data_IF_131633441818
#
_entry.id   IF_131633441818
#
_cell.length_a   1.000
_cell.length_b   1.000
_cell.length_c   1.000
_cell.angle_alpha   90.00
_cell.angle_beta   90.00
_cell.angle_gamma   90.00
#
_symmetry.space_group_name_H-M   'P 1'
#
loop_
_entity.id
_entity.type
_entity.pdbx_description
1 polymer ?
#
# COMPACT_ATOMS: atom_id res chain seq x y z
N UNK A 1 28.46 -19.45 22.31
CA UNK A 1 27.01 -19.76 23.35
C UNK A 1 25.75 -18.92 22.86
N UNK A 2 25.29 -19.30 21.82
CA UNK A 2 23.80 -18.68 21.06
C UNK A 2 23.04 -19.67 20.82
N UNK A 3 21.98 -19.25 22.24
CA UNK A 3 20.54 -20.42 21.87
C UNK A 3 19.71 -19.85 21.23
N UNK A 4 19.20 -20.30 20.33
CA UNK A 4 18.38 -19.96 19.47
C UNK A 4 16.60 -21.00 19.98
N UNK A 5 15.77 -20.33 19.43
CA UNK A 5 14.36 -20.80 19.65
C UNK A 5 13.11 -20.87 20.90
N UNK A 6 12.79 -19.39 20.86
CA UNK A 6 11.41 -19.73 21.13
C UNK A 6 10.52 -19.10 20.00
N UNK A 7 9.51 -20.08 18.94
CA UNK A 7 8.48 -20.15 18.02
C UNK A 7 7.64 -20.99 18.62
N UNK A 8 6.29 -20.30 19.23
CA UNK A 8 5.73 -21.44 19.57
C UNK A 8 4.16 -20.88 20.83
N UNK A 9 3.90 -20.00 20.20
CA UNK A 9 2.52 -18.89 20.40
C UNK A 9 2.14 -18.80 19.39
N UNK A 10 0.32 -19.75 19.28
CA UNK A 10 -0.38 -18.63 17.66
C UNK A 10 -0.69 -17.54 18.55
N UNK A 11 0.20 -16.40 17.90
CA UNK A 11 0.28 -14.93 18.08
C UNK A 11 -1.08 -14.85 16.93
N UNK A 12 -2.24 -14.45 17.71
CA UNK A 12 -3.53 -13.73 17.35
C UNK A 12 -2.85 -12.53 16.22
N UNK A 13 -3.39 -13.45 15.03
CA UNK A 13 -2.18 -12.52 13.53
C UNK A 13 -2.80 -10.93 13.77
N UNK A 14 -1.93 -9.72 14.74
CA UNK A 14 -2.37 -8.55 15.00
C UNK A 14 -2.54 -7.88 13.08
N UNK A 15 -3.66 -7.35 13.36
CA UNK A 15 -4.20 -6.93 11.92
C UNK A 15 -3.29 -6.01 11.67
N UNK A 16 -2.78 -6.14 10.76
CA UNK A 16 -1.14 -5.70 10.07
C UNK A 16 -1.63 -3.90 9.80
N UNK A 17 -1.13 -3.14 10.64
CA UNK A 17 -1.39 -2.04 10.52
C UNK A 17 -1.31 -1.32 8.74
N UNK A 18 -2.31 -0.50 8.66
CA UNK A 18 -2.35 -0.11 7.40
C UNK A 18 -1.64 1.17 7.18
N UNK A 19 -1.38 1.54 6.47
CA UNK A 19 -0.38 3.18 5.86
C UNK A 19 -1.56 3.84 5.21
N UNK A 20 -1.84 5.04 6.16
CA UNK A 20 -2.52 6.11 5.90
C UNK A 20 -3.23 7.10 4.88
N UNK A 21 -1.55 6.93 4.18
CA UNK A 21 -1.00 7.53 2.65
C UNK A 21 -2.02 6.88 1.21
N UNK A 22 -1.33 4.78 1.56
CA UNK A 22 -2.01 4.56 0.41
C UNK A 22 -3.38 3.85 0.93
N UNK A 23 -3.35 3.64 2.08
CA UNK A 23 -4.46 2.97 2.39
C UNK A 23 -4.23 1.11 2.16
N UNK A 24 -2.71 0.82 2.20
CA UNK A 24 -2.72 -0.53 2.34
C UNK A 24 -1.86 -1.06 3.03
N UNK A 25 -2.22 -2.09 3.33
CA UNK A 25 -0.94 -2.77 4.53
C UNK A 25 0.47 -2.49 4.64
N UNK A 26 0.93 -2.40 5.52
CA UNK A 26 2.61 -1.64 5.55
C UNK A 26 3.84 -2.75 5.44
N UNK A 27 3.99 -2.21 4.53
CA UNK A 27 5.41 -2.75 3.62
C UNK A 27 6.78 -2.78 4.26
N UNK A 28 6.97 -1.82 5.01
CA UNK A 28 8.30 -1.30 5.69
C UNK A 28 9.09 -0.79 4.44
N UNK A 29 8.70 0.05 3.70
CA UNK A 29 9.12 0.66 2.51
C UNK A 29 10.48 1.54 3.10
N UNK A 30 9.85 2.28 4.23
CA UNK A 30 10.79 3.39 4.50
C UNK A 30 12.07 2.14 5.96
N UNK A 31 13.41 3.02 5.34
CA UNK A 31 14.32 1.65 6.01
C UNK A 31 14.20 2.13 7.69
N UNK A 32 14.15 1.41 8.80
CA UNK A 32 14.38 1.31 10.32
C UNK A 32 12.53 1.53 10.54
N UNK A 33 11.61 1.91 9.49
CA UNK A 33 10.08 1.49 10.39
C UNK A 33 10.02 0.40 10.68
N UNK A 34 9.36 0.10 11.51
CA UNK A 34 8.37 -0.84 12.48
C UNK A 34 6.77 -1.07 11.61
N UNK A 35 6.35 0.18 11.23
CA UNK A 35 5.60 0.36 11.17
C UNK A 35 4.92 1.99 10.50
N UNK A 36 3.57 2.59 10.48
CA UNK A 36 3.21 3.58 10.02
C UNK A 36 3.51 4.69 10.89
N UNK A 37 4.02 4.64 12.34
CA UNK A 37 4.05 5.21 13.37
C UNK A 37 5.16 5.92 13.20
N UNK A 38 6.51 5.35 12.84
CA UNK A 38 7.56 5.28 12.33
C UNK A 38 8.12 5.98 11.15
N UNK A 39 7.40 5.79 9.81
CA UNK A 39 7.55 6.27 8.54
C UNK A 39 7.46 7.86 8.41
N UNK A 40 8.67 8.75 8.03
CA UNK A 40 8.65 10.07 8.58
C UNK A 40 7.96 10.48 6.81
N UNK A 41 7.41 9.41 6.16
CA UNK A 41 6.28 10.38 5.65
C UNK A 41 4.51 10.96 6.02
N UNK A 42 4.78 9.52 6.84
CA UNK A 42 3.22 10.10 7.96
C UNK A 42 3.32 10.79 8.84
N UNK A 43 4.51 10.88 9.27
CA UNK A 43 4.82 12.14 10.20
C UNK A 43 4.65 13.28 9.35
N UNK A 44 4.74 13.83 8.66
CA UNK A 44 5.03 15.10 7.81
C UNK A 44 3.78 15.44 7.40
N UNK A 45 2.66 14.37 7.02
CA UNK A 45 1.62 14.36 5.89
C UNK A 45 0.48 14.66 7.45
N UNK A 46 0.77 13.89 8.77
CA UNK A 46 -0.37 13.59 9.92
C UNK A 46 0.03 15.07 11.01
N UNK A 47 1.13 15.45 10.69
CA UNK A 47 1.89 16.38 11.33
C UNK A 47 1.32 18.05 11.25
N UNK A 48 1.46 18.38 9.50
CA UNK A 48 0.79 19.10 9.06
C UNK A 48 -1.07 18.85 9.29
N UNK A 49 -1.84 20.29 9.65
CA UNK A 49 -3.17 20.02 9.47
C UNK A 49 -4.34 20.51 8.19
N UNK A 50 -3.30 20.81 6.99
CA UNK A 50 -3.64 21.45 5.86
C UNK A 50 -3.94 19.84 4.89
N UNK A 51 -2.51 19.49 5.47
CA UNK A 51 -2.41 17.90 4.37
C UNK A 51 -3.02 16.73 5.00
N UNK A 52 -3.09 16.76 6.37
CA UNK A 52 -4.25 15.78 7.21
C UNK A 52 -5.32 15.68 7.05
N UNK A 53 -6.11 17.14 6.41
CA UNK A 53 -7.43 17.57 5.88
C UNK A 53 -7.78 16.98 4.59
N UNK A 54 -6.72 17.26 3.67
CA UNK A 54 -6.19 16.54 2.72
C UNK A 54 -6.39 15.23 1.99
N UNK A 55 -5.67 14.72 2.71
CA UNK A 55 -5.82 13.22 3.06
C UNK A 55 -6.95 12.40 3.34
N UNK A 56 -7.59 12.97 4.19
CA UNK A 56 -9.12 12.80 5.03
C UNK A 56 -10.41 13.03 4.14
N UNK A 57 -10.33 13.74 3.27
CA UNK A 57 -10.97 14.27 2.10
C UNK A 57 -10.80 13.58 0.81
N UNK A 58 -9.86 13.11 0.25
CA UNK A 58 -9.31 11.83 -1.01
C UNK A 58 -9.85 10.82 -0.24
N UNK A 59 -9.49 10.58 0.65
CA UNK A 59 -9.90 8.99 1.18
C UNK A 59 -11.82 8.45 1.54
N UNK A 60 -12.25 9.92 1.94
CA UNK A 60 -14.18 9.64 2.34
C UNK A 60 -14.22 9.30 0.25
N UNK A 61 -13.66 10.28 -0.36
CA UNK A 61 -13.84 10.27 -1.92
C UNK A 61 -13.36 9.16 -2.41
N UNK A 62 -12.66 8.40 -2.01
CA UNK A 62 -12.36 7.17 -2.69
C UNK A 62 -12.94 6.08 -2.24
N UNK A 63 -13.40 6.21 -1.00
CA UNK A 63 -14.40 5.36 -0.24
C UNK A 63 -15.67 5.19 -0.88
N UNK A 64 -16.23 6.69 -1.34
CA UNK A 64 -17.60 6.76 -1.96
C UNK A 64 -17.60 6.37 -3.35
N UNK A 65 -16.31 5.96 -3.85
CA UNK A 65 -15.79 5.94 -5.50
C UNK A 65 -15.80 4.29 -5.51
N UNK A 66 -15.72 3.71 -4.09
CA UNK A 66 -15.43 2.10 -4.26
C UNK A 66 -16.50 1.65 -3.55
N UNK A 67 -17.77 2.04 -3.73
CA UNK A 67 -18.83 1.53 -3.02
C UNK A 67 -19.85 0.61 -4.03
N UNK A 68 -18.84 0.25 -4.99
CA UNK A 68 -19.92 -0.70 -6.27
C UNK A 68 -18.86 -1.96 -6.54
N UNK A 69 -19.03 -2.96 -5.75
CA UNK A 69 -18.38 -3.60 -6.28
C UNK A 69 -18.27 -4.26 -7.97
N UNK A 70 -17.74 -3.41 -8.72
CA UNK A 70 -17.49 -3.80 -10.46
C UNK A 70 -16.75 -5.05 -10.17
N UNK A 71 -17.56 -6.24 -10.44
CA UNK A 71 -16.39 -7.27 -10.80
C UNK A 71 -15.81 -7.56 -12.55
N UNK A 72 -14.34 -8.18 -11.79
CA UNK A 72 -13.70 -8.37 -13.17
C UNK A 72 -14.16 -7.89 -14.61
N UNK A 73 -13.37 -7.08 -15.23
CA UNK A 73 -12.78 -7.40 -16.73
C UNK A 73 -11.05 -7.00 -16.73
N UNK A 74 -10.40 -8.29 -16.32
CA UNK A 74 -9.32 -8.27 -17.66
C UNK A 74 -9.21 -8.22 -19.02
N UNK A 75 -7.99 -8.22 -19.13
CA UNK A 75 -7.38 -8.53 -20.81
C UNK A 75 -7.57 -6.92 -21.65
N UNK A 76 -6.10 -6.46 -22.17
CA UNK A 76 -5.66 -6.83 -23.51
C UNK A 76 -4.50 -5.96 -23.88
N UNK A 77 -3.50 -6.09 -23.70
CA UNK A 77 -1.97 -5.22 -24.19
C UNK A 77 -1.58 -6.67 -24.73
N UNK A 78 -1.62 -6.77 -25.66
CA UNK A 78 -0.56 -7.54 -26.68
C UNK A 78 -0.99 -7.49 -28.31
N UNK A 79 -1.06 -6.66 -29.00
CA UNK A 79 -1.29 -6.44 -30.26
C UNK A 79 -0.23 -5.72 -31.33
N UNK A 80 0.51 -4.90 -30.33
CA UNK A 80 1.54 -3.67 -31.20
C UNK A 80 2.63 -4.25 -31.46
N UNK A 81 3.49 -5.04 -31.99
CA UNK A 81 4.55 -5.17 -31.71
C UNK A 81 5.55 -5.75 -32.82
N UNK A 82 4.48 -6.70 -33.70
CA UNK A 82 4.89 -8.03 -34.26
C UNK A 82 5.33 -7.20 -36.23
N UNK A 83 5.30 -6.23 -36.45
CA UNK A 83 5.65 -5.45 -38.11
C UNK A 83 6.34 -5.04 -38.60
N UNK A 84 7.10 -4.52 -37.10
CA UNK A 84 8.10 -3.54 -37.76
C UNK A 84 9.89 -4.39 -37.73
N UNK A 85 9.86 -5.08 -38.33
CA UNK A 85 10.98 -5.47 -39.31
C UNK A 85 11.30 -6.39 -40.34
N UNK A 86 11.02 -5.76 -41.05
CA UNK A 86 11.69 -6.40 -42.83
C UNK A 86 12.21 -5.03 -43.18
N UNK A 87 13.26 -4.99 -43.09
CA UNK A 87 14.34 -4.27 -43.55
C UNK A 87 14.64 -4.87 -45.27
N UNK A 88 15.00 -4.24 -46.24
CA UNK A 88 16.19 -4.81 -47.41
C UNK A 88 17.26 -4.94 -47.24
#
# INVERSE_FOLDING_TARGET
MTTERDVGGRRRSRPNPRCPIRDEPCNLCFPGATGPQDCGLVYLVQSDPELRAALHQTTLANRRAAGTPTAVAGESQSAALTTRSTSP
#
